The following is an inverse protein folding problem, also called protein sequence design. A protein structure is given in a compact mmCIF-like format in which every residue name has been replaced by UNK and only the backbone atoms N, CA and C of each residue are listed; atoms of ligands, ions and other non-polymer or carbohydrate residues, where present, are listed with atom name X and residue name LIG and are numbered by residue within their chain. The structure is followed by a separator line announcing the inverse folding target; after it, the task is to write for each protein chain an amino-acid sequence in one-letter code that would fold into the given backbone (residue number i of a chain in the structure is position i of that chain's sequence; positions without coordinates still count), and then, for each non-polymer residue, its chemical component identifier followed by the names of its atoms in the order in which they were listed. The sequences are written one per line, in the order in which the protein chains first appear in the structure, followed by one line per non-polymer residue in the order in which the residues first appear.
data_IF_113245747393
#
_entry.id   IF_113245747393
#
_cell.length_a   1.000
_cell.length_b   1.000
_cell.length_c   1.000
_cell.angle_alpha   90.00
_cell.angle_beta   90.00
_cell.angle_gamma   90.00
#
_symmetry.space_group_name_H-M   'P 1'
#
loop_
_entity.id
_entity.type
_entity.pdbx_description
1 polymer ?
#
# COMPACT_ATOMS: atom_id res chain seq x y z
N UNK A 1 14.46 -13.07 -2.06
CA UNK A 1 13.65 -11.54 -2.28
C UNK A 1 12.66 -11.13 -1.33
N UNK A 2 12.88 -10.14 -0.53
CA UNK A 2 12.14 -10.18 0.36
C UNK A 2 11.27 -8.64 -0.15
N UNK A 3 9.68 -8.70 0.23
CA UNK A 3 9.23 -8.39 -0.50
C UNK A 3 7.60 -7.50 0.44
N UNK A 4 7.84 -6.04 0.13
CA UNK A 4 6.58 -5.33 0.91
C UNK A 4 5.71 -5.23 0.23
N UNK A 5 4.78 -5.76 0.59
CA UNK A 5 3.11 -4.91 -0.49
C UNK A 5 2.53 -3.75 0.89
N UNK A 6 2.45 -2.61 0.25
CA UNK A 6 1.55 -1.78 1.16
C UNK A 6 0.40 -1.48 0.38
N UNK A 7 -0.65 -1.23 1.10
CA UNK A 7 -2.06 -0.79 0.67
C UNK A 7 -2.15 0.43 1.64
N UNK A 8 -2.66 1.45 0.81
CA UNK A 8 -3.31 2.97 1.15
C UNK A 8 -4.69 2.92 0.33
N UNK A 9 -5.35 3.90 1.45
CA UNK A 9 -6.44 4.35 0.76
C UNK A 9 -8.06 3.87 1.62
N UNK A 10 -9.16 4.07 0.61
CA UNK A 10 -10.22 3.73 1.10
C UNK A 10 -10.36 2.10 0.51
N UNK A 11 -11.32 0.90 1.66
CA UNK A 11 -11.07 -0.40 1.56
C UNK A 11 -11.99 -0.73 0.18
N UNK A 12 -13.07 -0.17 -0.12
CA UNK A 12 -14.26 -0.28 -1.41
C UNK A 12 -14.20 -1.61 -1.19
N UNK A 13 -14.27 -1.95 -2.53
CA UNK A 13 -14.94 -3.44 -2.35
C UNK A 13 -13.31 -4.80 -2.48
N UNK A 14 -12.85 -4.14 -1.29
CA UNK A 14 -12.03 -5.09 -1.17
C UNK A 14 -11.82 -6.61 -1.07
N UNK A 15 -12.76 -7.14 -0.48
CA UNK A 15 -13.32 -9.00 0.14
C UNK A 15 -12.91 -9.29 -1.63
N UNK A 16 -13.89 -8.59 -2.20
CA UNK A 16 -13.90 -8.93 -4.10
C UNK A 16 -12.64 -9.11 -5.15
N UNK A 17 -11.92 -7.97 -4.23
CA UNK A 17 -10.55 -8.26 -5.01
C UNK A 17 -9.76 -9.31 -4.58
N UNK A 18 -9.91 -9.38 -3.42
CA UNK A 18 -8.98 -10.10 -2.44
C UNK A 18 -8.38 -11.60 -2.95
N UNK A 19 -9.27 -12.36 -3.76
CA UNK A 19 -8.73 -13.46 -4.32
C UNK A 19 -7.60 -13.64 -5.48
N UNK A 20 -7.73 -12.33 -5.94
CA UNK A 20 -7.26 -11.97 -7.18
C UNK A 20 -5.74 -11.45 -6.61
N UNK A 21 -5.61 -10.62 -5.18
CA UNK A 21 -4.31 -10.34 -4.95
C UNK A 21 -3.49 -11.58 -4.35
N UNK A 22 -4.33 -11.94 -3.33
CA UNK A 22 -3.53 -13.58 -3.16
C UNK A 22 -2.78 -14.50 -4.20
N UNK A 23 -3.93 -14.42 -5.32
CA UNK A 23 -3.24 -15.31 -6.31
C UNK A 23 -2.07 -15.21 -7.39
N UNK A 24 -2.57 -13.32 -7.38
CA UNK A 24 -1.33 -13.08 -8.35
C UNK A 24 -0.13 -12.37 -8.28
N UNK A 25 -0.23 -11.84 -6.54
CA UNK A 25 0.54 -11.11 -5.58
C UNK A 25 1.86 -11.80 -4.09
N UNK A 26 0.37 -12.22 -3.21
CA UNK A 26 0.53 -12.74 -1.97
C UNK A 26 1.06 -13.79 -1.93
N UNK A 27 0.61 -15.44 -2.88
CA UNK A 27 0.68 -16.15 -3.18
C UNK A 27 2.39 -16.58 -3.90
N UNK A 28 2.88 -15.71 -4.72
CA UNK A 28 4.12 -16.31 -5.39
C UNK A 28 5.14 -15.18 -4.99
N UNK A 29 5.10 -14.33 -4.38
CA UNK A 29 6.05 -13.39 -3.52
C UNK A 29 6.30 -13.70 -1.91
N UNK A 30 4.86 -14.01 -1.27
CA UNK A 30 4.85 -13.88 0.42
C UNK A 30 5.14 -12.59 0.70
N UNK A 31 5.06 -11.57 0.62
CA UNK A 31 5.42 -9.93 1.23
C UNK A 31 4.84 -10.09 2.37
N UNK A 32 5.63 -9.16 2.93
CA UNK A 32 5.27 -8.59 4.41
C UNK A 32 4.39 -7.63 3.96
N UNK A 33 2.79 -7.29 4.78
CA UNK A 33 1.91 -6.62 4.61
C UNK A 33 2.04 -5.39 5.44
N UNK A 34 1.56 -4.46 4.64
CA UNK A 34 1.30 -3.12 5.44
C UNK A 34 0.11 -2.30 5.08
N UNK A 35 -0.83 -1.58 6.04
CA UNK A 35 -1.95 -1.02 5.55
C UNK A 35 -1.62 0.46 6.27
N UNK A 36 -2.45 1.17 5.77
CA UNK A 36 -3.14 2.55 5.94
C UNK A 36 -4.29 3.31 5.43
N UNK A 37 -5.81 3.39 6.01
CA UNK A 37 -6.72 3.61 5.78
C UNK A 37 -7.23 4.49 7.03
N UNK A 38 -8.59 4.70 6.45
CA UNK A 38 -9.08 5.99 7.28
C UNK A 38 -10.07 5.38 8.27
N UNK A 39 -9.86 6.10 9.20
CA UNK A 39 -10.61 5.67 10.43
C UNK A 39 -11.89 4.93 10.87
N UNK A 40 -12.85 6.01 10.07
CA UNK A 40 -14.25 5.94 8.88
C UNK A 40 -14.51 4.31 7.99
N UNK A 41 -13.38 3.95 7.70
CA UNK A 41 -13.57 2.52 7.00
C UNK A 41 -13.75 1.26 8.40
N UNK A 42 -14.53 0.57 7.86
CA UNK A 42 -14.64 -0.76 8.48
C UNK A 42 -13.44 -1.51 7.82
N UNK A 43 -12.43 -1.23 8.81
CA UNK A 43 -11.27 -2.08 8.13
C UNK A 43 -10.41 -3.09 9.27
N UNK A 44 -11.95 -3.51 10.12
CA UNK A 44 -11.43 -4.69 11.19
C UNK A 44 -11.21 -6.25 10.14
N UNK A 45 -12.15 -5.92 9.64
CA UNK A 45 -12.28 -7.84 8.55
C UNK A 45 -10.86 -7.93 7.70
N UNK A 46 -10.95 -6.20 7.26
CA UNK A 46 -9.63 -6.25 6.43
C UNK A 46 -8.75 -7.03 7.13
N UNK A 47 -8.17 -5.93 8.13
CA UNK A 47 -7.36 -6.39 9.54
C UNK A 47 -6.88 -8.38 9.52
N UNK A 48 -8.33 -8.66 9.79
CA UNK A 48 -8.73 -9.99 10.44
C UNK A 48 -7.92 -10.79 9.46
N UNK A 49 -8.54 -10.35 7.85
CA UNK A 49 -8.21 -11.36 6.69
C UNK A 49 -6.38 -11.45 5.95
N UNK A 50 -6.09 -10.16 5.86
CA UNK A 50 -4.56 -10.02 5.26
C UNK A 50 -3.45 -10.23 6.88
N UNK A 51 -4.24 -10.01 7.93
CA UNK A 51 -2.76 -9.87 9.34
C UNK A 51 -1.87 -9.22 8.34
N UNK A 52 -1.64 -8.27 8.52
CA UNK A 52 -0.81 -7.13 8.23
C UNK A 52 0.23 -7.12 9.42
N UNK A 53 1.58 -6.90 8.62
CA UNK A 53 2.97 -7.22 9.72
C UNK A 53 2.62 -5.89 10.53
N UNK A 54 2.41 -4.72 10.03
CA UNK A 54 1.63 -2.81 10.89
C UNK A 54 0.72 -2.96 10.30
N UNK A 55 0.06 -1.89 10.96
CA UNK A 55 -1.47 -0.95 10.15
C UNK A 55 -1.88 0.26 11.07
N UNK A 56 -2.25 1.60 10.56
CA UNK A 56 -2.58 2.08 11.35
C UNK A 56 -4.21 2.43 10.71
N UNK A 57 -5.13 3.66 11.43
CA UNK A 57 -6.12 3.75 10.49
C UNK A 57 -5.86 5.54 11.09
N UNK A 58 -6.25 6.62 10.11
CA UNK A 58 -6.07 7.85 10.14
C UNK A 58 -7.37 8.62 9.50
N UNK A 59 -7.16 10.00 10.67
CA UNK A 59 -8.50 10.44 10.41
C UNK A 59 -8.27 11.08 9.74
N UNK A 60 -9.31 11.49 8.63
CA UNK A 60 -9.31 11.85 7.60
C UNK A 60 -9.82 14.12 7.36
N UNK A 61 -10.18 14.12 8.51
CA UNK A 61 -10.25 15.89 8.52
C UNK A 61 -8.96 16.39 9.47
N UNK A 62 -8.40 15.90 10.51
CA UNK A 62 -7.23 16.08 10.78
C UNK A 62 -6.20 15.71 9.78
N UNK A 63 -6.18 15.00 9.09
CA UNK A 63 -5.17 14.75 7.97
C UNK A 63 -5.09 16.22 6.64
N UNK A 64 -6.58 15.88 6.40
CA UNK A 64 -6.51 17.00 5.21
C UNK A 64 -6.11 18.45 5.88
N UNK A 65 -6.56 18.82 7.36
CA UNK A 65 -5.97 20.25 7.93
C UNK A 65 -4.60 20.49 7.94
N UNK A 66 -3.97 19.30 8.03
CA UNK A 66 -2.02 19.50 7.56
C UNK A 66 -1.59 19.77 6.56
N UNK A 67 -2.53 19.02 5.52
CA UNK A 67 -2.07 18.92 4.46
C UNK A 67 -2.86 20.38 3.46
N UNK A 68 -3.52 21.09 3.93
CA UNK A 68 -3.89 22.06 3.14
C UNK A 68 -2.90 22.72 2.14
N UNK A 69 -2.60 23.04 0.83
CA UNK A 69 -1.76 23.78 0.53
C UNK A 69 -2.36 24.89 0.04
N UNK A 70 -1.27 25.72 0.98
CA UNK A 70 -1.57 27.43 1.26
C UNK A 70 -1.39 28.34 -0.66
N UNK A 71 -0.56 27.55 -1.35
CA UNK A 71 -0.01 28.09 -2.62
C UNK A 71 -0.35 27.48 -3.55
N UNK A 72 -1.43 26.97 -3.92
CA UNK A 72 -1.53 26.31 -5.40
C UNK A 72 -1.84 26.85 -6.40
N UNK A 73 -1.25 27.48 -7.85
CA UNK A 73 -2.07 27.95 -8.47
C UNK A 73 -3.22 27.02 -9.20
N UNK A 74 -4.23 25.99 -8.77
CA UNK A 74 -4.59 25.74 -8.94
C UNK A 74 -5.25 24.18 -8.41
N UNK A 75 -6.90 24.25 -7.88
CA UNK A 75 -7.02 22.85 -6.94
C UNK A 75 -6.79 22.10 -7.50
N UNK A 76 -6.06 20.97 -6.83
CA UNK A 76 -5.83 19.80 -7.01
C UNK A 76 -7.81 19.06 -7.38
N UNK A 77 -7.66 17.97 -8.10
CA UNK A 77 -8.28 17.20 -8.24
C UNK A 77 -8.92 16.83 -6.65
N UNK A 78 -10.03 16.52 -6.61
CA UNK A 78 -10.67 15.98 -4.80
C UNK A 78 -9.67 14.89 -4.24
N UNK A 79 -9.60 13.67 -5.13
CA UNK A 79 -8.60 12.35 -4.65
C UNK A 79 -7.57 12.23 -4.71
N UNK A 80 -6.60 13.67 -5.09
CA UNK A 80 -5.08 13.62 -5.33
C UNK A 80 -4.68 13.70 -3.79
N UNK A 81 -4.93 14.22 -3.04
CA UNK A 81 -4.31 14.59 -1.69
C UNK A 81 -4.89 13.74 -0.37
N UNK A 82 -5.84 13.31 -0.91
CA UNK A 82 -5.85 12.28 0.28
C UNK A 82 -5.66 10.86 -0.54
N UNK A 83 -4.77 10.78 -1.53
CA UNK A 83 -4.09 9.57 -2.05
C UNK A 83 -3.04 9.93 -1.43
N UNK A 84 -2.06 11.09 -1.77
CA UNK A 84 -1.11 11.23 -1.46
C UNK A 84 -0.76 10.96 0.48
N UNK A 85 -1.30 11.45 0.99
CA UNK A 85 -1.89 11.33 1.98
C UNK A 85 -1.72 10.02 2.94
N UNK A 86 -2.69 9.14 2.39
CA UNK A 86 -2.60 7.62 2.56
C UNK A 86 -1.47 7.01 2.16
N UNK A 87 -0.76 7.00 0.85
CA UNK A 87 0.85 7.19 0.55
C UNK A 87 1.78 7.08 1.66
N UNK A 88 1.34 8.29 1.77
CA UNK A 88 2.77 8.89 3.02
C UNK A 88 2.63 8.13 4.07
N UNK A 89 1.29 8.07 4.90
CA UNK A 89 0.93 7.31 5.79
C UNK A 89 1.72 6.26 6.18
N UNK A 90 1.18 5.14 4.76
CA UNK A 90 1.88 3.67 4.98
C UNK A 90 3.18 3.90 4.23
N UNK A 91 4.04 4.40 3.91
CA UNK A 91 5.35 4.76 3.97
C UNK A 91 5.54 4.88 5.21
N UNK A 92 5.38 5.50 6.10
CA UNK A 92 6.01 5.90 7.80
C UNK A 92 5.89 4.61 8.49
N UNK A 93 4.83 3.96 8.15
CA UNK A 93 4.73 2.70 9.10
C UNK A 93 5.39 1.66 8.51
N UNK A 94 6.07 1.71 7.29
CA UNK A 94 6.77 0.87 6.19
C UNK A 94 8.07 1.23 6.50
N UNK A 95 8.58 2.38 6.80
CA UNK A 95 10.14 2.81 6.97
C UNK A 95 9.97 2.61 8.52
N UNK A 96 8.99 2.68 9.56
CA UNK A 96 9.45 2.42 11.29
C UNK A 96 9.56 0.98 11.03
N UNK A 97 8.98 0.15 10.49
CA UNK A 97 9.14 -1.13 10.74
C UNK A 97 10.36 -1.87 10.33
N UNK A 98 10.99 -1.29 8.89
CA UNK A 98 12.18 -1.21 8.57
C UNK A 98 13.17 -0.89 9.26
N UNK A 99 13.21 -0.05 10.27
CA UNK A 99 14.37 0.54 11.09
C UNK A 99 14.47 -0.01 12.77
N UNK A 100 13.37 -0.78 12.95
CA UNK A 100 12.96 -1.49 14.35
C UNK A 100 13.52 -3.00 14.39
N UNK A 101 13.23 -3.35 12.90
CA UNK A 101 13.53 -4.68 12.66
C UNK A 101 14.64 -4.96 12.04
N UNK A 102 15.43 -3.66 11.81
CA UNK A 102 17.01 -3.86 10.73
C UNK A 102 16.48 -5.15 9.48
N UNK A 103 15.69 -4.59 8.61
CA UNK A 103 15.21 -5.73 7.80
C UNK A 103 14.58 -4.53 6.44
N UNK A 104 15.40 -4.77 4.97
CA UNK A 104 15.74 -4.13 4.04
C UNK A 104 14.57 -5.37 2.98
N UNK A 105 14.14 -4.49 2.40
CA UNK A 105 12.98 -4.94 1.40
C UNK A 105 13.35 -5.00 0.17
N UNK A 106 13.25 -5.95 -0.86
CA UNK A 106 14.17 -5.67 -2.36
C UNK A 106 12.95 -5.31 -3.28
N UNK A 107 11.94 -5.29 -3.06
CA UNK A 107 10.86 -4.81 -3.49
C UNK A 107 9.61 -4.28 -2.83
N UNK A 108 9.18 -2.38 -2.63
CA UNK A 108 7.65 -2.49 -2.37
C UNK A 108 6.70 -2.40 -3.55
N UNK A 109 5.65 -2.83 -3.01
CA UNK A 109 4.26 -3.21 -4.23
C UNK A 109 3.56 -2.11 -3.45
N UNK A 110 2.91 -1.37 -4.38
CA UNK A 110 1.78 -0.37 -3.54
C UNK A 110 0.70 -0.61 -4.50
N UNK A 111 -0.41 -0.88 -3.68
CA UNK A 111 -1.76 -0.83 -4.12
C UNK A 111 -2.53 -0.19 -3.19
N UNK A 112 -3.52 0.27 -4.11
CA UNK A 112 -5.17 -0.02 -3.48
C UNK A 112 -6.07 -1.10 -2.71
N UNK A 113 -6.77 -1.30 -1.78
CA UNK A 113 -7.39 -2.48 -1.44
C UNK A 113 -8.38 -2.95 -2.40
N UNK A 114 -8.77 -1.91 -3.08
CA UNK A 114 -9.97 -2.17 -4.33
C UNK A 114 -9.68 -2.32 -5.37
N UNK A 115 -8.13 -2.79 -5.89
CA UNK A 115 -7.62 -3.10 -7.15
C UNK A 115 -7.50 -4.66 -7.26
N UNK A 116 -8.36 -4.79 -8.77
CA UNK A 116 -8.22 -6.42 -9.38
C UNK A 116 -7.18 -6.68 -9.76
N UNK A 117 -6.20 -7.56 -9.71
CA UNK A 117 -4.85 -8.23 -10.24
C UNK A 117 -5.26 -9.04 -11.32
N UNK A 118 -5.10 -8.87 -12.76
CA UNK A 118 -5.68 -9.73 -13.40
C UNK A 118 -4.54 -11.06 -13.75
N UNK A 119 -3.13 -10.37 -13.50
CA UNK A 119 -2.08 -11.36 -14.01
C UNK A 119 -1.08 -11.59 -13.32
N UNK A 120 -0.45 -13.06 -12.77
CA UNK A 120 0.36 -13.17 -11.62
C UNK A 120 1.76 -12.25 -11.89
N UNK A 121 1.89 -12.10 -10.69
CA UNK A 121 3.54 -11.64 -10.73
C UNK A 121 4.16 -12.44 -11.23
N UNK A 122 5.29 -12.25 -12.15
CA UNK A 122 6.56 -13.23 -12.30
C UNK A 122 7.33 -13.38 -11.58
N UNK A 123 7.61 -14.05 -10.77
CA UNK A 123 9.42 -13.18 -9.30
C UNK A 123 10.19 -13.10 -10.52
N UNK A 124 10.53 -14.14 -11.16
CA UNK A 124 12.30 -14.16 -12.40
C UNK A 124 11.98 -12.98 -13.17
N UNK A 125 11.19 -12.83 -13.27
CA UNK A 125 11.12 -11.35 -14.37
C UNK A 125 11.53 -9.58 -13.30
N UNK A 126 10.81 -9.99 -11.79
CA UNK A 126 11.15 -9.12 -11.28
C UNK A 126 12.79 -8.98 -10.69
N UNK A 127 13.03 -10.55 -9.99
CA UNK A 127 14.57 -10.40 -9.88
C UNK A 127 15.95 -10.08 -10.83
N UNK A 128 15.34 -10.36 -12.34
CA UNK A 128 16.02 -10.16 -13.42
C UNK A 128 16.17 -8.44 -13.31
N UNK A 129 15.36 -8.12 -13.30
CA UNK A 129 15.03 -5.98 -13.41
C UNK A 129 15.93 -5.93 -12.55
N UNK A 130 15.62 -6.00 -10.89
CA UNK A 130 16.70 -5.59 -9.88
C UNK A 130 18.01 -6.12 -10.14
N UNK A 131 18.31 -7.35 -10.88
CA UNK A 131 19.33 -7.60 -11.06
C UNK A 131 20.15 -6.28 -12.03
N UNK A 132 19.53 -6.29 -12.84
CA UNK A 132 19.92 -5.21 -14.41
C UNK A 132 19.82 -3.74 -13.81
N UNK A 133 18.97 -3.54 -12.81
CA UNK A 133 18.56 -1.89 -12.59
C UNK A 133 17.48 -1.41 -13.62
N UNK A 134 16.73 -2.41 -13.97
CA UNK A 134 16.13 -1.93 -14.99
C UNK A 134 14.82 -1.61 -14.63
N UNK A 135 14.13 -0.67 -14.46
CA UNK A 135 12.64 -0.31 -14.18
C UNK A 135 11.63 -0.84 -15.19
N UNK A 136 10.62 -1.50 -13.79
CA UNK A 136 9.45 -1.60 -14.36
C UNK A 136 8.06 -0.68 -14.76
N UNK A 137 8.10 -0.95 -15.85
CA UNK A 137 6.83 0.19 -16.22
C UNK A 137 5.43 -0.55 -16.61
#
# INVERSE_FOLDING_TARGET
MKVALCFSGKLGDWKECSESIIQNIISPLNPDIFLSTWDDEPYEDFVKFYKPTSWQAINFEETMKLLKPENLAYEPSAGLIPMLAGIKSVNSIFQRHQQLKKKDYDLVIRLRPDVMVLEQIKKHEIKDCLKNKNILL
#
